data_IF_198097037396
#
_entry.id   IF_198097037396
#
_cell.length_a   1.000
_cell.length_b   1.000
_cell.length_c   1.000
_cell.angle_alpha   90.00
_cell.angle_beta   90.00
_cell.angle_gamma   90.00
#
_symmetry.space_group_name_H-M   'P 1'
#
loop_
_entity.id
_entity.type
_entity.pdbx_description
1 polymer ?
#
# COMPACT_ATOMS: atom_id res chain seq x y z
N UNK A 1 -7.61 4.71 -3.37
CA UNK A 1 -7.17 3.70 -2.62
C UNK A 1 -6.04 4.91 -1.77
N UNK A 2 -5.08 5.66 -2.21
CA UNK A 2 -3.58 6.39 -1.38
C UNK A 2 -4.62 7.76 -0.52
N UNK A 3 -5.96 8.14 -1.55
CA UNK A 3 -6.30 9.29 -0.55
C UNK A 3 -7.13 8.75 1.01
N UNK A 4 -7.44 7.57 0.87
CA UNK A 4 -7.98 7.23 1.90
C UNK A 4 -7.31 6.38 2.95
N UNK A 5 -5.81 5.70 2.52
CA UNK A 5 -4.67 4.72 3.36
C UNK A 5 -4.87 5.35 4.89
N UNK A 6 -4.35 6.65 4.81
CA UNK A 6 -3.90 7.00 5.83
C UNK A 6 -5.48 7.54 7.01
N UNK A 7 -6.48 7.12 6.28
CA UNK A 7 -7.88 7.71 7.01
C UNK A 7 -8.50 6.81 7.62
N UNK A 8 -9.32 6.50 8.81
CA UNK A 8 -10.22 5.09 8.83
C UNK A 8 -10.58 5.00 7.97
N UNK A 9 -11.55 5.47 6.69
CA UNK A 9 -11.83 4.81 5.35
C UNK A 9 -11.45 4.00 4.84
N UNK A 10 -9.82 3.48 5.02
CA UNK A 10 -8.77 2.67 4.67
C UNK A 10 -9.15 1.14 4.99
N UNK A 11 -9.82 0.76 6.52
CA UNK A 11 -10.49 -0.54 6.86
C UNK A 11 -11.97 -0.62 5.95
N UNK A 12 -12.69 0.46 5.09
CA UNK A 12 -13.92 0.23 4.51
C UNK A 12 -13.51 -0.11 3.33
N UNK A 13 -12.69 1.20 2.40
CA UNK A 13 -12.09 1.01 1.28
C UNK A 13 -11.21 -0.16 0.59
N UNK A 14 -10.20 -0.35 1.13
CA UNK A 14 -8.74 -1.13 0.96
C UNK A 14 -8.80 -2.84 0.54
N UNK A 15 -10.14 -2.77 1.47
CA UNK A 15 -10.07 -4.43 1.56
C UNK A 15 -11.37 -4.81 0.00
N UNK A 16 -12.17 -3.52 -0.23
CA UNK A 16 -13.07 -4.03 -1.24
C UNK A 16 -12.19 -3.56 -2.52
N UNK A 17 -11.03 -3.18 -2.46
CA UNK A 17 -10.01 -2.76 -3.84
C UNK A 17 -9.06 -4.40 -4.20
N UNK A 18 -9.21 -5.37 -2.80
CA UNK A 18 -8.27 -6.25 -3.12
C UNK A 18 -9.13 -7.76 -3.98
N UNK A 19 -8.17 -8.32 -4.38
CA UNK A 19 -8.65 -9.62 -4.90
C UNK A 19 -8.59 -10.90 -3.32
N UNK A 20 -9.65 -11.44 -3.04
CA UNK A 20 -9.90 -12.47 -2.48
C UNK A 20 -8.31 -13.77 -2.20
N UNK A 21 -7.93 -13.22 -2.59
CA UNK A 21 -6.42 -14.22 -2.37
C UNK A 21 -5.18 -13.48 -3.03
N UNK A 22 -5.37 -11.64 -2.65
CA UNK A 22 -4.28 -11.00 -2.75
C UNK A 22 -2.97 -11.31 -2.63
N UNK A 23 -1.75 -10.91 -2.60
CA UNK A 23 -0.47 -11.18 -2.73
C UNK A 23 -0.02 -9.75 -2.38
N UNK A 24 -0.20 -9.28 -0.63
CA UNK A 24 0.90 -8.68 -0.35
C UNK A 24 1.99 -8.56 0.05
N UNK A 25 3.06 -7.34 0.33
CA UNK A 25 4.37 -7.39 0.92
C UNK A 25 4.38 -7.07 2.84
N UNK A 26 4.96 -8.00 3.32
CA UNK A 26 5.03 -7.22 4.95
C UNK A 26 6.21 -7.26 4.92
N UNK A 27 6.64 -5.87 4.55
CA UNK A 27 7.51 -5.20 5.30
C UNK A 27 8.05 -5.21 6.36
N UNK A 28 7.36 -5.29 7.29
CA UNK A 28 8.05 -5.75 8.75
C UNK A 28 8.97 -7.30 8.89
N UNK A 29 8.58 -8.13 8.87
CA UNK A 29 8.35 -9.66 8.91
C UNK A 29 9.35 -10.29 7.94
N UNK A 30 9.40 -9.58 6.60
CA UNK A 30 9.97 -9.33 5.36
C UNK A 30 9.59 -10.87 4.54
N UNK A 31 7.89 -10.91 5.13
CA UNK A 31 6.79 -11.77 4.10
C UNK A 31 5.92 -11.54 3.48
N UNK A 32 4.92 -12.51 2.70
CA UNK A 32 3.77 -12.16 2.13
C UNK A 32 2.51 -12.38 2.88
N UNK A 33 1.90 -11.73 2.95
CA UNK A 33 -0.14 -11.32 3.66
C UNK A 33 -0.35 -11.63 2.62
N UNK A 34 -0.95 -13.05 2.48
CA UNK A 34 -1.94 -13.72 1.75
C UNK A 34 -3.65 -13.45 1.70
N UNK A 35 -4.16 -13.07 0.79
CA UNK A 35 -5.49 -12.97 0.77
C UNK A 35 -5.99 -11.45 2.03
N UNK A 36 -7.10 -11.15 1.81
CA UNK A 36 -7.61 -9.91 2.46
C UNK A 36 -7.22 -9.59 4.16
N UNK A 37 -7.83 -10.88 4.61
CA UNK A 37 -7.33 -11.45 6.14
C UNK A 37 -6.16 -10.78 6.63
N UNK A 38 -4.98 -11.52 6.14
CA UNK A 38 -4.07 -11.18 6.39
C UNK A 38 -3.53 -9.57 6.00
N UNK A 39 -4.21 -9.14 4.73
CA UNK A 39 -3.96 -7.72 4.63
C UNK A 39 -4.05 -6.87 5.60
N UNK A 40 -5.44 -7.04 6.09
CA UNK A 40 -6.22 -6.61 7.15
C UNK A 40 -5.26 -6.32 8.33
N UNK A 41 -4.81 -7.71 9.19
CA UNK A 41 -4.34 -7.73 10.14
C UNK A 41 -3.07 -7.35 10.04
N UNK A 42 -1.81 -7.01 8.79
CA UNK A 42 -0.66 -6.54 8.67
C UNK A 42 -1.30 -4.94 8.97
N UNK A 43 -1.95 -4.70 8.16
CA UNK A 43 -2.68 -3.22 8.67
C UNK A 43 -2.63 -2.75 10.14
N UNK A 44 -3.64 -3.43 10.41
CA UNK A 44 -3.81 -3.15 11.73
C UNK A 44 -3.16 -3.10 12.76
N UNK A 45 -2.15 -4.02 12.85
CA UNK A 45 -0.68 -4.09 13.82
C UNK A 45 0.29 -2.86 13.23
N UNK A 46 0.28 -2.35 12.02
CA UNK A 46 1.36 -0.77 11.67
C UNK A 46 0.45 0.11 12.62
N UNK A 47 -0.47 0.61 12.25
CA UNK A 47 -1.97 1.29 13.09
C UNK A 47 -1.57 1.27 14.11
N UNK A 48 -1.53 0.34 15.05
CA UNK A 48 -1.21 -0.02 16.18
C UNK A 48 -0.16 0.61 16.83
N UNK A 49 0.58 0.65 16.21
CA UNK A 49 2.14 1.11 16.45
C UNK A 49 2.18 2.34 15.95
N UNK A 50 2.13 2.59 15.10
CA UNK A 50 2.26 4.30 14.75
C UNK A 50 1.48 4.73 13.22
N UNK A 51 0.69 5.47 12.95
CA UNK A 51 0.26 6.42 12.21
C UNK A 51 0.66 6.73 10.72
N UNK A 52 1.15 5.18 9.87
CA UNK A 52 2.12 5.64 8.49
C UNK A 52 0.98 6.54 7.49
N UNK A 53 1.97 7.00 6.62
CA UNK A 53 1.25 7.85 6.12
C UNK A 53 1.51 7.87 5.00
N UNK A 54 0.89 8.04 3.58
CA UNK A 54 1.62 7.58 2.01
C UNK A 54 1.25 8.89 1.05
N UNK A 55 1.98 9.38 0.70
CA UNK A 55 1.34 10.44 -0.37
C UNK A 55 2.14 10.41 -2.05
N UNK A 56 1.01 9.86 -3.03
CA UNK A 56 1.02 9.56 -4.35
C UNK A 56 1.53 11.08 -4.76
N UNK A 57 2.96 10.72 -5.64
CA UNK A 57 3.65 11.50 -6.35
C UNK A 57 3.64 11.42 -7.52
N UNK A 58 3.83 10.12 -8.44
CA UNK A 58 3.09 9.76 -9.66
C UNK A 58 2.52 8.62 -9.82
N UNK A 59 2.22 8.68 -10.82
CA UNK A 59 1.33 6.74 -11.54
C UNK A 59 1.87 6.65 -12.87
N UNK A 60 2.22 6.02 -13.23
CA UNK A 60 2.59 5.09 -14.59
C UNK A 60 2.58 3.64 -14.51
N UNK A 61 2.33 3.37 -15.85
CA UNK A 61 2.73 2.26 -16.11
C UNK A 61 4.46 1.75 -16.13
N UNK A 62 3.86 0.50 -15.92
CA UNK A 62 5.58 0.02 -16.36
C UNK A 62 5.72 -0.36 -17.67
N UNK A 63 6.83 -0.59 -17.96
CA UNK A 63 7.61 -0.87 -19.79
C UNK A 63 6.96 -1.65 -20.53
N UNK A 64 6.44 -2.95 -19.69
CA UNK A 64 5.37 -3.47 -20.80
C UNK A 64 3.98 -3.04 -20.62
N UNK A 65 3.36 -2.56 -19.92
CA UNK A 65 2.49 -1.57 -19.66
C UNK A 65 1.03 -2.80 -18.93
N UNK A 66 1.94 -3.54 -18.59
CA UNK A 66 0.82 -4.60 -17.76
C UNK A 66 0.66 -4.00 -16.19
N UNK A 67 1.94 -3.28 -15.17
CA UNK A 67 1.34 -3.12 -14.05
C UNK A 67 1.44 -1.60 -13.85
N UNK A 68 0.81 -0.95 -12.61
CA UNK A 68 0.77 -0.06 -12.23
C UNK A 68 1.68 0.38 -11.39
N UNK A 69 2.55 1.39 -11.51
CA UNK A 69 4.02 2.12 -10.75
C UNK A 69 3.24 3.21 -10.18
N UNK A 70 3.20 2.87 -8.75
CA UNK A 70 2.96 3.97 -8.37
C UNK A 70 4.05 4.86 -7.07
N UNK A 71 4.32 5.94 -7.87
CA UNK A 71 5.60 6.54 -6.64
C UNK A 71 5.30 7.35 -5.44
N UNK A 72 5.28 6.99 -4.44
CA UNK A 72 4.75 7.60 -3.40
C UNK A 72 5.82 7.80 -2.70
N UNK A 73 5.87 8.86 -1.47
CA UNK A 73 6.65 9.31 -0.24
C UNK A 73 6.10 8.94 1.07
N UNK A 74 6.58 7.73 1.57
CA UNK A 74 6.11 7.62 2.89
C UNK A 74 6.33 8.05 3.89
N UNK A 75 5.73 8.05 5.08
CA UNK A 75 5.65 9.23 5.83
C UNK A 75 4.90 8.37 7.38
N UNK A 76 5.25 9.28 8.51
CA UNK A 76 4.83 8.73 9.95
C UNK A 76 3.99 10.30 10.43
N UNK A 77 2.49 10.48 10.82
CA UNK A 77 2.25 10.78 11.59
C UNK A 77 2.52 10.45 12.99
N UNK A 78 2.99 11.73 14.18
CA UNK A 78 2.83 11.43 15.53
C UNK A 78 2.41 12.48 16.23
N UNK A 79 2.58 13.07 17.53
CA UNK A 79 2.34 14.33 17.72
C UNK A 79 2.77 15.62 18.17
N UNK A 80 3.84 15.45 16.94
CA UNK A 80 4.73 16.39 16.82
C UNK A 80 4.15 17.03 15.11
N UNK A 81 3.15 16.35 14.49
CA UNK A 81 2.59 16.51 13.20
C UNK A 81 3.38 15.47 12.12
N UNK A 82 3.28 15.99 10.79
CA UNK A 82 3.38 14.93 9.87
C UNK A 82 5.24 14.95 9.55
N UNK A 83 5.96 13.53 9.38
CA UNK A 83 7.35 13.40 9.17
C UNK A 83 7.08 12.33 7.64
N UNK A 84 7.73 13.13 6.74
CA UNK A 84 7.91 12.44 5.33
C UNK A 84 9.45 12.18 5.51
N UNK A 85 9.44 10.83 4.70
CA UNK A 85 11.23 10.10 4.62
C UNK A 85 11.19 11.11 3.33
N UNK A 86 12.90 11.15 3.16
CA UNK A 86 13.27 11.66 2.05
C UNK A 86 13.42 11.30 0.83
N UNK A 87 13.13 9.83 0.90
CA UNK A 87 13.00 9.09 -0.08
C UNK A 87 11.78 8.59 -0.77
N UNK A 88 11.41 8.64 -2.11
CA UNK A 88 10.43 7.94 -1.78
C UNK A 88 10.63 6.35 -2.41
N UNK A 89 9.24 5.46 -2.46
CA UNK A 89 9.33 4.45 -3.04
C UNK A 89 8.35 3.90 -3.94
N UNK A 90 8.49 2.35 -5.36
CA UNK A 90 8.02 2.58 -5.90
C UNK A 90 6.62 1.29 -5.05
N UNK A 91 5.60 1.37 -5.09
CA UNK A 91 4.67 -0.02 -4.82
C UNK A 91 3.87 0.00 -6.62
N UNK A 92 4.41 -1.63 -7.32
CA UNK A 92 4.00 -2.08 -8.03
C UNK A 92 3.10 -3.31 -7.57
N UNK A 93 1.59 -2.57 -8.75
CA UNK A 93 0.52 -3.23 -8.70
C UNK A 93 -0.19 -4.16 -10.01
N UNK A 94 -0.25 -5.24 -9.80
CA UNK A 94 -0.48 -6.09 -10.98
C UNK A 94 -2.74 -6.60 -10.38
N UNK A 95 -2.83 -6.06 -11.96
CA UNK A 95 -4.62 -5.97 -11.51
C UNK A 95 -4.83 -7.41 -12.16
N UNK A 96 -6.21 -7.71 -11.53
CA UNK A 96 -7.19 -8.70 -12.37
C UNK A 96 -7.57 -8.02 -13.51
N UNK A 97 -8.73 -8.76 -14.26
CA UNK A 97 -9.87 -8.37 -15.10
C UNK A 97 -10.77 -7.45 -14.78
N UNK A 98 -10.94 -8.25 -13.27
CA UNK A 98 -12.09 -7.51 -12.65
C UNK A 98 -11.64 -6.06 -11.97
N UNK A 99 -10.50 -5.50 -12.62
CA UNK A 99 -10.14 -4.45 -11.44
C UNK A 99 -9.70 -4.37 -10.06
N UNK A 100 -9.60 -5.60 -9.43
CA UNK A 100 -8.89 -5.47 -8.38
C UNK A 100 -7.46 -6.24 -8.88
N UNK A 101 -6.66 -5.71 -7.07
CA UNK A 101 -5.21 -5.69 -7.02
C UNK A 101 -5.33 -7.31 -6.76
N UNK A 102 -4.58 -8.28 -7.39
CA UNK A 102 -4.16 -9.27 -7.34
C UNK A 102 -2.64 -9.80 -6.51
N UNK A 103 -1.77 -8.87 -6.93
CA UNK A 103 -0.64 -8.57 -6.20
C UNK A 103 -0.05 -6.57 -6.07
N UNK A 104 0.72 -6.56 -5.16
CA UNK A 104 1.58 -5.60 -5.10
C UNK A 104 3.06 -6.72 -4.52
N UNK A 105 4.01 -5.60 -4.93
CA UNK A 105 5.33 -5.44 -4.52
C UNK A 105 5.91 -4.23 -4.20
N UNK A 106 7.27 -3.70 -3.29
CA UNK A 106 7.67 -2.58 -3.22
C UNK A 106 9.20 -2.62 -3.61
N UNK A 107 9.57 -1.42 -4.22
CA UNK A 107 10.70 -1.73 -4.93
C UNK A 107 11.58 -0.08 -4.53
N UNK A 108 12.63 0.12 -4.78
CA UNK A 108 13.48 1.59 -4.69
C UNK A 108 12.92 2.28 -6.22
N UNK A 109 13.00 3.73 -6.53
CA UNK A 109 12.72 3.62 -7.72
C UNK A 109 14.07 3.83 -8.36
#
# INVERSE_FOLDING_TARGET
MYAVFSTEERDAFIPRSLAPDVDWPNLLDNTRARGIAAVRAYWARQFAVMHPLVHLERLRLDDDGRRVVATVRPGLRDETGDHWAPATVEHVYTFREDGLVSRMDVRQP
#
